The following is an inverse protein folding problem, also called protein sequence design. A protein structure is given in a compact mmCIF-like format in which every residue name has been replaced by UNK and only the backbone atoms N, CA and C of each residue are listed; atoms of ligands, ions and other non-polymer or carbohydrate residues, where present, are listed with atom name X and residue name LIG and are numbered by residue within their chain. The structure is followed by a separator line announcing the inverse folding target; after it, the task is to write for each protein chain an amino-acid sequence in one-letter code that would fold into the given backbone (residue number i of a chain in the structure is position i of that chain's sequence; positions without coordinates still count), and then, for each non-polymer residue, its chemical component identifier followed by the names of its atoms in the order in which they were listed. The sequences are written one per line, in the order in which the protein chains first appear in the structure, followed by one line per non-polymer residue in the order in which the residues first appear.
data_IF_482435513487
#
_entry.id   IF_482435513487
#
_cell.length_a   1.000
_cell.length_b   1.000
_cell.length_c   1.000
_cell.angle_alpha   90.00
_cell.angle_beta   90.00
_cell.angle_gamma   90.00
#
_symmetry.space_group_name_H-M   'P 1'
#
loop_
_entity.id
_entity.type
_entity.pdbx_description
1 polymer ?
#
# COMPACT_ATOMS: atom_id res chain seq x y z
N UNK A 1 -24.64 1.63 12.14
CA UNK A 1 -24.42 2.78 11.13
C UNK A 1 -24.95 1.27 10.15
N UNK A 2 -25.85 1.27 9.51
CA UNK A 2 -26.45 0.95 8.02
C UNK A 2 -24.80 0.63 7.31
N UNK A 3 -24.56 -0.44 6.38
CA UNK A 3 -23.17 -0.42 5.68
C UNK A 3 -23.34 0.09 4.85
N UNK A 4 -22.47 0.85 3.62
CA UNK A 4 -22.20 2.09 2.89
C UNK A 4 -23.25 1.08 1.34
N UNK A 5 -23.88 1.69 1.04
CA UNK A 5 -24.37 1.35 -0.21
C UNK A 5 -23.68 0.82 -1.43
N UNK A 6 -22.53 1.83 -1.64
CA UNK A 6 -21.87 2.09 -2.57
C UNK A 6 -20.08 1.95 -1.05
N UNK A 7 -19.28 0.65 -1.69
CA UNK A 7 -18.05 0.69 -1.00
C UNK A 7 -16.89 1.07 -1.94
N UNK A 8 -17.28 0.79 -3.32
CA UNK A 8 -16.16 1.44 -4.34
C UNK A 8 -15.09 2.47 -3.49
N UNK A 9 -15.75 3.53 -3.20
CA UNK A 9 -14.82 5.15 -2.23
C UNK A 9 -14.53 4.64 -1.19
N UNK A 10 -14.75 3.57 -0.29
CA UNK A 10 -14.95 3.65 1.05
C UNK A 10 -16.10 4.03 1.99
N UNK A 11 -16.03 4.30 3.20
CA UNK A 11 -14.36 2.95 3.88
C UNK A 11 -14.21 2.10 3.76
N UNK A 12 -12.81 0.98 4.06
CA UNK A 12 -13.27 -0.24 4.32
C UNK A 12 -13.79 -1.18 5.04
N UNK A 13 -13.97 -2.33 4.96
CA UNK A 13 -14.49 -3.08 6.61
C UNK A 13 -13.14 -3.32 7.65
N UNK A 14 -12.80 -3.10 8.53
CA UNK A 14 -11.60 -3.98 8.70
C UNK A 14 -11.43 -5.32 8.41
N UNK A 15 -10.24 -5.61 8.23
CA UNK A 15 -10.06 -6.84 7.96
C UNK A 15 -9.73 -8.27 9.39
N UNK A 16 -9.35 -9.09 9.23
CA UNK A 16 -8.92 -10.13 10.43
C UNK A 16 -7.34 -9.90 10.54
N UNK A 17 -6.91 -10.02 11.84
CA UNK A 17 -5.70 -9.84 12.73
C UNK A 17 -5.02 -10.63 12.39
N UNK A 18 -3.88 -10.34 12.13
CA UNK A 18 -2.68 -11.28 11.93
C UNK A 18 -1.39 -11.78 12.84
N UNK A 19 -2.26 -11.09 13.89
CA UNK A 19 -1.14 -11.03 15.55
C UNK A 19 -1.21 -10.86 16.64
N UNK A 20 -0.98 -10.37 17.48
CA UNK A 20 -1.05 -9.40 18.80
C UNK A 20 -1.40 -7.77 18.27
N UNK A 21 -0.79 -7.31 17.54
CA UNK A 21 -0.52 -6.00 17.46
C UNK A 21 -1.67 -5.80 16.69
N UNK A 22 -2.15 -5.98 15.84
CA UNK A 22 -2.80 -5.90 14.42
C UNK A 22 -4.51 -6.50 15.57
N UNK A 23 -4.64 -7.35 16.07
CA UNK A 23 -5.48 -7.22 17.11
C UNK A 23 -5.64 -6.35 17.95
N UNK A 24 -4.61 -5.81 18.81
CA UNK A 24 -4.95 -4.54 19.28
C UNK A 24 -5.61 -3.52 18.56
N UNK A 25 -4.89 -3.30 17.90
CA UNK A 25 -5.68 -1.98 17.21
C UNK A 25 -6.80 -2.34 16.23
N UNK A 26 -7.01 -3.58 15.45
CA UNK A 26 -8.22 -3.55 15.18
C UNK A 26 -9.68 -4.07 16.67
N UNK A 27 -9.23 -4.05 17.53
CA UNK A 27 -10.34 -4.15 19.07
C UNK A 27 -10.40 -2.49 19.27
N UNK A 28 -9.19 -1.82 18.99
CA UNK A 28 -9.48 -0.52 19.89
C UNK A 28 -10.31 0.30 18.61
N UNK A 29 -9.94 -0.36 17.45
CA UNK A 29 -10.67 1.06 16.45
C UNK A 29 -12.14 0.68 16.35
N UNK A 30 -12.58 -0.19 17.11
CA UNK A 30 -14.03 -0.45 17.02
C UNK A 30 -14.67 0.30 18.26
N UNK A 31 -13.82 1.03 18.93
CA UNK A 31 -14.13 1.72 19.81
C UNK A 31 -14.28 3.51 20.00
N UNK A 32 -14.73 4.38 20.91
CA UNK A 32 -14.60 5.32 20.85
C UNK A 32 -12.89 5.94 20.84
N UNK A 33 -12.36 6.69 20.39
CA UNK A 33 -10.20 7.16 20.92
C UNK A 33 -10.63 6.76 22.15
N UNK A 34 -9.84 6.15 22.54
CA UNK A 34 -8.80 6.52 24.11
C UNK A 34 -7.71 6.15 24.06
N UNK A 35 -6.96 6.59 24.87
CA UNK A 35 -5.25 5.96 25.28
C UNK A 35 -5.06 4.67 25.05
N UNK A 36 -4.14 4.20 24.04
CA UNK A 36 -3.72 2.41 23.87
C UNK A 36 -2.95 1.94 25.15
N UNK A 37 -2.45 1.20 25.67
CA UNK A 37 -1.53 0.61 26.76
C UNK A 37 -0.04 1.44 26.21
N UNK A 38 0.49 1.78 27.00
CA UNK A 38 1.78 2.68 26.47
C UNK A 38 3.09 1.68 26.06
N UNK A 39 3.06 0.48 26.47
CA UNK A 39 3.34 -0.46 26.24
C UNK A 39 3.22 -1.22 24.92
N UNK A 40 2.35 -0.86 24.33
CA UNK A 40 2.16 -1.87 22.93
C UNK A 40 3.14 -1.35 21.77
N UNK A 41 3.49 -2.39 21.31
CA UNK A 41 4.60 -2.72 20.57
C UNK A 41 6.28 -2.49 20.81
N UNK A 42 6.24 -1.90 22.33
CA UNK A 42 7.62 -1.76 22.88
C UNK A 42 8.74 -2.80 22.31
N UNK A 43 8.42 -4.38 22.75
CA UNK A 43 9.19 -5.08 22.44
C UNK A 43 9.00 -5.80 21.06
N UNK A 44 8.37 -5.00 19.73
CA UNK A 44 8.80 -5.12 18.62
C UNK A 44 10.14 -5.62 17.88
N UNK A 45 10.14 -6.51 17.90
CA UNK A 45 11.52 -7.40 17.45
C UNK A 45 11.21 -8.72 16.38
N UNK A 46 10.43 -8.12 15.25
CA UNK A 46 9.89 -9.65 13.60
C UNK A 46 11.14 -10.00 13.60
N UNK A 47 11.60 -11.08 12.71
CA UNK A 47 12.56 -11.51 11.99
C UNK A 47 12.96 -10.91 10.51
N UNK A 48 11.82 -10.42 10.15
CA UNK A 48 11.86 -9.59 8.88
C UNK A 48 10.84 -8.41 9.17
N UNK A 49 10.94 -7.66 9.28
CA UNK A 49 9.81 -6.28 9.26
C UNK A 49 9.16 -6.38 8.07
N UNK A 50 10.06 -6.26 6.78
CA UNK A 50 9.14 -6.35 5.37
C UNK A 50 8.29 -7.73 5.31
N UNK A 51 8.39 -8.56 5.81
CA UNK A 51 7.46 -10.24 5.37
C UNK A 51 6.78 -10.40 6.65
N UNK A 52 7.09 -9.84 7.57
CA UNK A 52 6.05 -9.92 9.12
C UNK A 52 4.63 -9.31 8.78
N UNK A 53 3.64 -10.22 9.11
CA UNK A 53 2.09 -10.33 8.78
C UNK A 53 1.43 -9.30 9.79
N UNK A 54 1.90 -9.57 11.03
CA UNK A 54 1.32 -8.29 12.55
C UNK A 54 1.77 -7.17 11.93
N UNK A 55 2.52 -7.20 11.62
CA UNK A 55 3.67 -5.68 11.60
C UNK A 55 3.38 -4.87 10.26
N UNK A 56 2.87 -5.86 9.14
CA UNK A 56 3.01 -4.31 7.98
C UNK A 56 0.92 -4.59 8.18
N UNK A 57 0.52 -5.49 8.84
CA UNK A 57 -0.98 -5.09 8.96
C UNK A 57 -1.15 -4.01 10.11
N UNK A 58 -0.77 -3.65 11.03
CA UNK A 58 -0.57 -3.11 11.71
C UNK A 58 -0.33 -1.53 11.03
N UNK A 59 0.62 -1.35 10.53
CA UNK A 59 0.78 -0.06 9.58
C UNK A 59 -0.18 0.49 8.94
N UNK A 60 -0.96 -0.98 8.27
CA UNK A 60 -2.16 -0.33 7.10
C UNK A 60 -2.57 -0.22 7.67
N UNK A 61 -3.31 -0.80 8.91
CA UNK A 61 -4.37 -0.28 9.89
C UNK A 61 -4.28 1.29 10.17
N UNK A 62 -3.00 1.63 10.53
CA UNK A 62 -2.79 2.82 10.92
C UNK A 62 -2.71 3.88 9.83
N UNK A 63 -2.03 3.49 8.52
CA UNK A 63 -1.87 4.32 7.50
C UNK A 63 -3.37 4.61 6.83
N UNK A 64 -4.09 3.87 6.86
CA UNK A 64 -5.59 4.32 6.29
C UNK A 64 -6.72 5.17 7.10
N UNK A 65 -6.40 5.32 8.23
CA UNK A 65 -6.46 6.26 9.18
C UNK A 65 -6.93 7.47 8.18
N UNK A 66 -5.37 7.97 7.30
CA UNK A 66 -4.69 9.25 6.98
C UNK A 66 -5.67 9.04 5.25
N UNK A 67 -6.21 8.20 4.92
CA UNK A 67 -6.82 7.81 3.52
C UNK A 67 -8.32 8.35 3.67
N UNK A 68 -9.07 7.04 3.51
CA UNK A 68 -10.18 6.80 3.70
C UNK A 68 -10.86 6.38 4.47
N UNK A 69 -10.46 5.62 5.52
CA UNK A 69 -10.82 5.09 7.03
C UNK A 69 -11.11 3.85 6.82
N UNK A 70 -11.92 3.28 8.07
CA UNK A 70 -12.31 2.17 8.45
C UNK A 70 -13.64 2.41 8.76
N UNK A 71 -14.77 1.84 8.10
CA UNK A 71 -15.81 1.60 8.06
C UNK A 71 -16.33 1.52 9.39
N UNK A 72 -16.87 2.57 10.05
CA UNK A 72 -17.61 2.06 11.63
C UNK A 72 -16.47 2.99 12.72
N UNK A 73 -15.37 3.10 12.06
CA UNK A 73 -14.01 3.87 13.07
C UNK A 73 -14.49 5.28 13.09
N UNK A 74 -14.47 5.51 14.18
CA UNK A 74 -13.97 7.21 15.00
C UNK A 74 -12.99 8.37 14.36
N UNK A 75 -13.41 8.93 12.94
CA UNK A 75 -12.35 9.69 12.63
C UNK A 75 -11.17 10.39 13.03
N UNK A 76 -11.46 10.79 14.61
CA UNK A 76 -10.63 11.31 15.31
C UNK A 76 -9.37 10.39 15.91
N UNK A 77 -9.26 9.25 15.65
CA UNK A 77 -8.28 7.93 15.86
C UNK A 77 -7.56 8.44 15.28
N UNK A 78 -7.23 8.95 14.10
CA UNK A 78 -6.47 9.90 12.83
C UNK A 78 -4.91 10.39 13.39
N UNK A 79 -5.53 11.35 14.68
CA UNK A 79 -4.37 11.93 15.34
C UNK A 79 -4.52 11.59 17.01
N UNK A 80 -5.22 10.36 17.16
CA UNK A 80 -5.20 9.89 18.23
C UNK A 80 -3.69 9.55 18.83
N UNK A 81 -2.86 10.32 20.10
CA UNK A 81 -1.50 10.23 20.37
C UNK A 81 -1.18 8.94 20.79
N UNK A 82 -1.33 8.14 21.04
CA UNK A 82 -0.75 6.83 21.91
C UNK A 82 -1.07 5.92 20.25
N UNK A 83 -2.06 6.15 19.63
CA UNK A 83 -1.61 5.25 18.11
C UNK A 83 -0.94 5.51 17.40
N UNK A 84 -0.73 7.09 17.31
CA UNK A 84 0.70 7.62 16.49
C UNK A 84 1.87 7.43 17.28
N UNK A 85 1.48 7.56 18.09
CA UNK A 85 3.30 6.49 19.10
C UNK A 85 3.34 5.10 18.61
N UNK A 86 2.66 4.16 18.90
CA UNK A 86 2.56 3.01 17.73
C UNK A 86 3.09 2.91 16.40
N UNK A 87 2.43 3.56 15.53
CA UNK A 87 2.47 3.89 14.36
C UNK A 87 4.28 4.04 14.31
N UNK A 88 4.62 5.31 14.83
CA UNK A 88 6.29 5.55 15.14
C UNK A 88 6.90 4.45 15.41
N UNK A 89 6.65 3.48 16.30
CA UNK A 89 7.35 2.38 16.59
C UNK A 89 7.69 1.33 16.07
N UNK A 90 6.62 1.19 15.33
CA UNK A 90 6.17 0.32 13.81
C UNK A 90 7.22 0.56 12.62
N UNK A 91 7.14 2.24 11.92
CA UNK A 91 7.90 2.63 11.23
C UNK A 91 9.32 2.75 11.49
N UNK A 92 9.64 2.91 12.55
CA UNK A 92 11.49 3.06 13.15
C UNK A 92 12.10 1.41 12.12
N UNK A 93 11.32 0.56 12.96
CA UNK A 93 11.39 -0.83 12.48
C UNK A 93 11.53 -1.50 11.03
N UNK A 94 10.26 -0.56 10.34
CA UNK A 94 10.07 -1.05 8.82
C UNK A 94 10.70 -0.26 7.76
N UNK A 95 11.59 0.71 8.38
CA UNK A 95 12.52 2.13 7.74
C UNK A 95 13.98 1.23 8.06
N UNK A 96 14.03 0.81 8.88
CA UNK A 96 15.35 0.11 9.35
C UNK A 96 15.41 -0.87 8.43
N UNK A 97 14.67 -1.55 8.60
CA UNK A 97 15.01 -2.89 7.55
C UNK A 97 14.71 -2.17 6.01
N UNK A 98 14.29 -1.77 5.32
CA UNK A 98 14.36 -1.10 4.32
C UNK A 98 15.60 -0.56 3.88
N UNK A 99 16.52 0.40 4.89
CA UNK A 99 17.88 0.82 4.97
C UNK A 99 19.01 -0.54 4.80
N UNK A 100 18.15 -1.07 5.51
CA UNK A 100 19.26 -2.66 5.18
C UNK A 100 19.28 -3.13 4.14
N UNK A 101 18.10 -3.25 3.62
CA UNK A 101 17.33 -4.45 2.21
C UNK A 101 18.66 -3.95 0.70
N UNK A 102 18.37 -2.25 0.66
CA UNK A 102 18.92 -1.84 -0.35
C UNK A 102 20.58 -0.61 -0.08
N UNK A 103 20.65 -0.45 1.10
CA UNK A 103 22.26 -0.19 1.40
C UNK A 103 22.13 1.65 1.12
N UNK A 104 22.90 1.87 1.15
CA UNK A 104 22.87 3.45 0.64
C UNK A 104 23.58 3.65 -0.73
N UNK A 105 22.81 3.36 -1.80
CA UNK A 105 22.73 3.60 -3.08
C UNK A 105 24.11 5.38 -3.47
N UNK A 106 24.77 5.16 -4.01
CA UNK A 106 26.12 6.33 -3.94
C UNK A 106 25.15 7.20 -5.22
N UNK A 107 25.03 8.43 -5.08
CA UNK A 107 24.90 9.68 -5.58
C UNK A 107 26.10 9.61 -7.00
N UNK A 108 26.02 9.59 -8.39
CA UNK A 108 26.91 9.56 -9.22
C UNK A 108 27.19 11.07 -9.69
N UNK A 109 28.45 11.04 -9.93
CA UNK A 109 29.21 12.56 -11.05
C UNK A 109 28.19 12.83 -11.47
N UNK A 110 27.23 12.33 -12.31
CA UNK A 110 26.29 12.97 -13.02
C UNK A 110 25.06 13.15 -12.73
N UNK A 111 24.87 13.24 -11.94
CA UNK A 111 23.68 13.85 -10.70
C UNK A 111 22.99 12.32 -10.49
N UNK A 112 21.43 13.09 -9.84
CA UNK A 112 20.29 11.65 -9.46
C UNK A 112 19.54 11.43 -10.68
N UNK A 113 19.56 12.01 -11.68
CA UNK A 113 19.14 11.66 -12.86
C UNK A 113 19.88 10.07 -13.60
N UNK A 114 20.71 10.25 -13.59
CA UNK A 114 21.86 8.73 -13.87
C UNK A 114 22.09 8.41 -12.67
N UNK A 115 21.77 8.25 -11.66
CA UNK A 115 21.81 7.42 -10.67
C UNK A 115 20.58 7.05 -10.64
N UNK A 116 19.30 7.16 -11.14
CA UNK A 116 17.89 6.84 -11.65
C UNK A 116 18.30 5.83 -12.10
N UNK A 117 18.86 5.96 -12.95
CA UNK A 117 18.76 5.49 -14.47
C UNK A 117 19.63 4.20 -14.55
N UNK A 118 20.51 4.30 -13.39
CA UNK A 118 21.82 3.14 -13.09
C UNK A 118 20.81 2.08 -12.20
N UNK A 119 20.18 2.28 -11.32
CA UNK A 119 19.26 1.68 -10.91
C UNK A 119 17.92 0.95 -10.99
N UNK A 120 17.60 1.55 -12.57
CA UNK A 120 16.54 0.79 -13.06
C UNK A 120 16.82 -0.39 -13.94
N UNK A 121 18.00 0.09 -14.55
CA UNK A 121 18.86 -0.56 -15.99
C UNK A 121 19.77 -1.83 -14.71
N UNK A 122 19.91 -1.58 -13.73
CA UNK A 122 20.15 -3.18 -12.96
C UNK A 122 19.38 -3.86 -12.21
N UNK A 123 18.13 -2.96 -12.56
CA UNK A 123 16.86 -4.03 -11.75
C UNK A 123 16.32 -5.16 -12.97
N UNK A 124 17.22 -6.43 -12.77
CA UNK A 124 17.06 -7.46 -13.01
C UNK A 124 16.01 -8.38 -12.43
N UNK A 125 14.78 -8.06 -11.69
CA UNK A 125 14.07 -8.51 -11.20
C UNK A 125 13.31 -9.71 -11.89
N UNK A 126 12.69 -10.60 -11.27
CA UNK A 126 12.48 -11.58 -11.56
C UNK A 126 10.86 -11.73 -12.77
N UNK A 127 10.85 -12.07 -13.26
CA UNK A 127 10.36 -11.85 -14.71
C UNK A 127 8.71 -12.20 -14.97
N UNK A 128 8.23 -11.57 -13.80
CA UNK A 128 6.75 -11.44 -13.22
C UNK A 128 5.60 -11.04 -14.48
N UNK A 129 6.06 -9.64 -15.02
CA UNK A 129 5.11 -9.50 -15.88
C UNK A 129 5.35 -9.97 -17.54
N UNK A 130 6.40 -10.86 -17.85
CA UNK A 130 6.61 -11.90 -19.11
C UNK A 130 5.86 -13.06 -18.63
N UNK A 131 5.98 -13.35 -17.59
CA UNK A 131 5.18 -14.78 -16.76
C UNK A 131 3.25 -14.40 -17.33
N UNK A 132 3.12 -13.16 -16.47
CA UNK A 132 1.28 -12.64 -16.75
C UNK A 132 1.25 -12.63 -18.16
N UNK A 133 1.99 -12.13 -19.11
CA UNK A 133 2.38 -12.02 -20.64
C UNK A 133 1.94 -13.37 -21.26
N UNK A 134 2.78 -14.22 -20.75
CA UNK A 134 3.40 -15.39 -21.57
C UNK A 134 2.79 -16.89 -20.64
N UNK A 135 2.29 -16.77 -19.52
CA UNK A 135 2.24 -18.29 -19.56
C UNK A 135 0.95 -17.85 -18.08
N UNK A 136 0.97 -17.36 -17.55
CA UNK A 136 -0.41 -17.34 -16.28
C UNK A 136 -1.65 -17.47 -16.89
N UNK A 137 -2.07 -18.50 -15.90
CA UNK A 137 -3.81 -18.80 -16.35
C UNK A 137 -4.52 -17.70 -15.64
N UNK A 138 -5.93 -17.94 -15.68
CA UNK A 138 -7.13 -17.03 -15.44
C UNK A 138 -7.02 -16.41 -14.03
N UNK A 139 -6.84 -17.31 -13.26
CA UNK A 139 -6.67 -17.58 -11.08
C UNK A 139 -5.59 -16.93 -11.38
N UNK A 140 -4.19 -16.97 -11.76
CA UNK A 140 -3.02 -16.48 -11.12
C UNK A 140 -3.36 -14.65 -11.64
N UNK A 141 -3.72 -14.40 -12.98
CA UNK A 141 -4.07 -13.08 -12.90
C UNK A 141 -5.17 -12.65 -12.36
N UNK A 142 -5.99 -13.05 -11.71
CA UNK A 142 -7.04 -12.24 -10.48
C UNK A 142 -6.09 -12.60 -9.42
N UNK A 143 -5.00 -13.31 -9.19
CA UNK A 143 -4.43 -13.42 -7.88
C UNK A 143 -3.51 -11.97 -7.83
N UNK A 144 -3.14 -11.59 -9.15
CA UNK A 144 -2.33 -10.43 -9.36
C UNK A 144 -3.11 -8.97 -9.21
N UNK A 145 -4.17 -9.40 -9.52
CA UNK A 145 -5.27 -8.01 -9.83
C UNK A 145 -5.55 -7.89 -8.38
N UNK A 146 -5.79 -8.74 -7.44
CA UNK A 146 -6.27 -8.64 -6.17
C UNK A 146 -5.13 -8.26 -5.06
N UNK A 147 -4.04 -8.17 -5.64
CA UNK A 147 -2.34 -8.24 -4.93
C UNK A 147 -2.50 -6.63 -5.58
N UNK A 148 -2.47 -6.05 -6.85
CA UNK A 148 -2.44 -4.75 -7.13
C UNK A 148 -3.24 -3.95 -6.57
N UNK A 149 -4.68 -4.20 -6.34
CA UNK A 149 -6.30 -3.42 -6.20
C UNK A 149 -6.17 -3.10 -5.13
N UNK A 150 -5.02 -2.87 -4.00
CA UNK A 150 -4.64 -2.24 -2.31
C UNK A 150 -4.18 -1.64 -2.39
N UNK A 151 -3.16 -0.89 -3.60
CA UNK A 151 -2.89 0.48 -4.22
C UNK A 151 -3.57 0.77 -5.45
N UNK A 152 -3.63 0.61 -6.41
CA UNK A 152 -4.78 0.78 -7.61
C UNK A 152 -5.90 1.30 -7.84
N UNK A 153 -7.17 1.20 -6.57
CA UNK A 153 -7.60 1.52 -6.19
C UNK A 153 -7.70 3.20 -5.50
N UNK A 154 -6.57 3.20 -5.11
CA UNK A 154 -6.31 4.03 -4.54
C UNK A 154 -4.87 5.51 -5.21
N UNK A 155 -4.65 4.98 -7.09
CA UNK A 155 -3.62 5.46 -7.40
C UNK A 155 -4.17 7.09 -7.81
N UNK A 156 -3.06 8.13 -7.67
CA UNK A 156 -1.77 8.07 -6.93
C UNK A 156 -1.62 8.83 -5.48
N UNK A 157 -2.92 8.67 -4.95
CA UNK A 157 -3.19 9.56 -3.47
C UNK A 157 -1.47 9.29 -2.54
N UNK A 158 -0.93 8.48 -1.88
CA UNK A 158 0.34 8.51 -1.63
C UNK A 158 1.55 9.18 -2.10
N UNK A 159 1.62 9.90 -3.40
CA UNK A 159 2.59 10.36 -3.69
C UNK A 159 1.83 12.19 -3.94
N UNK A 160 0.87 12.25 -3.48
CA UNK A 160 0.46 13.40 -3.58
C UNK A 160 0.08 14.25 -2.42
N UNK A 161 0.68 13.35 -1.10
CA UNK A 161 0.87 13.90 0.08
C UNK A 161 2.25 14.97 0.14
N UNK A 162 2.84 14.99 -0.67
CA UNK A 162 4.58 15.43 -0.87
C UNK A 162 3.90 17.09 -1.30
N UNK A 163 2.98 17.08 -2.39
CA UNK A 163 2.66 18.34 -3.03
C UNK A 163 2.59 19.78 -2.29
N UNK A 164 2.32 19.51 -1.00
CA UNK A 164 2.13 20.54 0.01
C UNK A 164 3.80 21.19 0.47
N UNK A 165 4.55 20.14 0.46
CA UNK A 165 5.98 20.14 0.98
C UNK A 165 6.82 20.69 -0.15
N UNK A 166 6.45 20.73 -1.43
CA UNK A 166 7.27 20.81 -2.56
C UNK A 166 7.37 22.22 -3.16
N UNK A 167 7.89 23.25 -3.83
CA UNK A 167 8.03 24.75 -4.05
C UNK A 167 8.61 24.33 -5.68
N UNK A 168 8.85 25.08 -6.43
CA UNK A 168 9.48 25.78 -7.99
C UNK A 168 9.21 24.55 -8.71
N UNK A 169 10.01 24.51 -9.63
CA UNK A 169 9.89 23.01 -10.87
C UNK A 169 9.43 21.57 -10.47
N UNK A 170 10.38 21.34 -9.19
CA UNK A 170 9.96 19.82 -8.59
C UNK A 170 7.77 20.29 -8.54
N UNK A 171 7.79 20.78 -7.96
CA UNK A 171 5.73 20.82 -7.40
C UNK A 171 5.70 20.90 -9.08
N UNK A 172 6.18 21.88 -10.25
CA UNK A 172 4.91 21.80 -11.37
C UNK A 172 5.13 20.49 -11.96
N UNK A 173 6.35 19.90 -11.95
CA UNK A 173 6.40 18.73 -12.15
C UNK A 173 5.44 17.41 -11.83
N UNK A 174 5.70 17.25 -10.57
CA UNK A 174 4.63 16.69 -9.72
C UNK A 174 3.18 17.27 -10.04
N UNK A 175 3.17 18.10 -10.19
CA UNK A 175 1.00 18.58 -10.46
C UNK A 175 1.49 17.58 -11.63
N UNK A 176 2.13 17.92 -12.58
CA UNK A 176 1.55 17.57 -14.35
C UNK A 176 1.47 16.06 -14.14
N UNK A 177 2.43 15.23 -13.54
CA UNK A 177 2.54 13.83 -13.39
C UNK A 177 1.25 13.32 -12.75
N UNK A 178 0.79 13.60 -11.40
CA UNK A 178 -0.43 13.51 -10.98
C UNK A 178 -1.74 13.87 -11.49
N UNK A 179 -1.54 14.57 -12.36
CA UNK A 179 -3.10 15.60 -13.09
C UNK A 179 -2.96 14.20 -13.99
N UNK A 180 -2.32 13.84 -14.35
CA UNK A 180 -2.19 12.63 -15.77
C UNK A 180 -2.89 11.20 -14.86
N UNK A 181 -2.58 10.76 -13.84
CA UNK A 181 -3.16 9.90 -12.43
C UNK A 181 -4.45 10.20 -12.12
N UNK A 182 -4.77 11.33 -11.80
CA UNK A 182 -6.28 11.92 -11.42
C UNK A 182 -7.44 11.84 -12.77
N UNK A 183 -6.32 11.57 -14.12
CA UNK A 183 -7.79 11.74 -15.38
C UNK A 183 -8.17 13.01 -15.99
N UNK A 184 -6.83 13.63 -15.84
CA UNK A 184 -7.26 15.06 -16.08
C UNK A 184 -8.57 15.88 -15.38
N UNK A 185 -8.68 15.01 -14.23
CA UNK A 185 -10.29 15.27 -13.48
C UNK A 185 -11.49 14.83 -14.03
N UNK A 186 -11.08 13.81 -14.86
CA UNK A 186 -12.66 13.11 -15.00
C UNK A 186 -12.40 11.85 -14.63
N UNK A 187 -13.34 11.48 -13.89
CA UNK A 187 -14.05 10.43 -13.93
C UNK A 187 -13.68 8.86 -14.36
N UNK A 188 -13.91 8.97 -15.69
CA UNK A 188 -13.89 7.87 -16.66
C UNK A 188 -12.36 7.66 -17.23
N UNK A 189 -11.33 8.53 -16.83
CA UNK A 189 -10.12 8.28 -16.97
C UNK A 189 -9.33 8.41 -15.83
N UNK A 190 -9.31 8.27 -14.99
CA UNK A 190 -9.03 8.37 -13.64
C UNK A 190 -8.24 6.70 -13.34
N UNK A 191 -7.27 6.84 -12.77
CA UNK A 191 -6.44 5.51 -13.06
C UNK A 191 -7.24 4.27 -12.15
N UNK A 192 -7.11 4.78 -10.84
CA UNK A 192 -7.98 3.74 -9.95
C UNK A 192 -9.17 3.33 -10.54
N UNK A 193 -10.13 4.53 -11.40
CA UNK A 193 -11.76 3.78 -11.97
C UNK A 193 -11.06 2.84 -13.18
N UNK A 194 -10.63 3.01 -14.12
CA UNK A 194 -9.87 2.83 -15.08
C UNK A 194 -9.47 0.94 -14.65
N UNK A 195 -8.83 0.60 -13.46
CA UNK A 195 -8.51 -0.56 -12.84
C UNK A 195 -9.08 -1.03 -12.45
N UNK A 196 -10.52 -0.40 -11.87
CA UNK A 196 -11.66 -0.68 -11.21
C UNK A 196 -12.54 -1.89 -12.06
N UNK A 197 -12.25 -1.06 -13.47
CA UNK A 197 -13.24 -1.71 -14.55
C UNK A 197 -12.42 -2.57 -15.29
N UNK A 198 -11.15 -2.89 -15.08
CA UNK A 198 -10.42 -4.07 -15.25
C UNK A 198 -10.86 -5.18 -14.09
N UNK A 199 -10.78 -4.70 -12.73
CA UNK A 199 -11.38 -5.53 -11.31
C UNK A 199 -12.85 -6.33 -12.09
N UNK A 200 -13.66 -5.83 -12.34
CA UNK A 200 -15.07 -6.02 -12.78
C UNK A 200 -15.10 -6.98 -13.78
N UNK A 201 -14.20 -7.01 -14.64
CA UNK A 201 -13.92 -7.72 -16.21
C UNK A 201 -13.65 -9.18 -15.99
N UNK A 202 -12.52 -8.99 -14.86
CA UNK A 202 -11.93 -10.51 -13.98
C UNK A 202 -12.68 -10.80 -13.22
N UNK A 203 -14.08 -10.50 -12.97
CA UNK A 203 -15.11 -10.63 -11.90
C UNK A 203 -14.27 -10.83 -10.62
N UNK A 204 -13.95 -9.62 -10.40
CA UNK A 204 -13.13 -9.62 -8.70
C UNK A 204 -14.17 -8.73 -8.54
N UNK A 205 -14.16 -8.05 -7.11
CA UNK A 205 -14.69 -7.98 -6.07
C UNK A 205 -14.00 -6.06 -6.62
N UNK A 206 -14.44 -4.95 -6.59
CA UNK A 206 -14.17 -3.13 -7.02
C UNK A 206 -14.21 -2.80 -5.63
N UNK A 207 -14.90 -3.45 -4.83
CA UNK A 207 -15.02 -2.38 -3.44
C UNK A 207 -13.56 -1.98 -2.71
N UNK A 208 -13.47 -0.50 -2.41
CA UNK A 208 -11.74 -0.44 -1.76
C UNK A 208 -11.32 -1.27 -0.93
N UNK A 209 -10.45 -1.43 -0.99
CA UNK A 209 -9.62 -1.85 0.20
C UNK A 209 -9.96 -4.04 0.05
N UNK A 210 -10.81 -4.65 -0.57
CA UNK A 210 -11.90 -5.33 -0.66
C UNK A 210 -10.49 -6.27 -0.17
N UNK A 211 -9.35 -6.74 -0.54
CA UNK A 211 -8.44 -7.76 -0.92
C UNK A 211 -7.80 -7.82 0.55
N UNK A 212 -7.61 -6.44 1.53
CA UNK A 212 -6.74 -6.53 2.22
C UNK A 212 -6.61 -7.68 3.46
N UNK A 213 -7.63 -8.49 3.72
CA UNK A 213 -7.82 -9.56 4.43
C UNK A 213 -7.05 -10.60 3.57
N UNK A 214 -6.69 -11.05 2.41
CA UNK A 214 -6.50 -12.29 1.60
C UNK A 214 -4.84 -12.08 1.43
N UNK A 215 -4.62 -10.75 0.90
CA UNK A 215 -2.86 -10.54 0.77
C UNK A 215 -1.74 -10.34 1.65
N UNK A 216 -0.57 -10.73 1.20
CA UNK A 216 0.22 -11.10 2.45
C UNK A 216 1.35 -10.05 2.58
N UNK A 217 1.87 -9.95 3.52
CA UNK A 217 2.85 -8.85 3.79
C UNK A 217 3.67 -7.98 3.21
N UNK A 218 4.05 -8.82 2.02
CA UNK A 218 4.95 -8.38 1.01
C UNK A 218 3.97 -7.21 0.54
N UNK A 219 2.81 -7.72 0.09
CA UNK A 219 1.63 -6.62 -0.60
C UNK A 219 1.42 -5.12 -0.25
N UNK A 220 1.31 -5.50 1.40
CA UNK A 220 1.10 -4.27 2.44
C UNK A 220 2.58 -3.32 2.69
N UNK A 221 3.61 -4.23 2.40
CA UNK A 221 5.23 -3.74 2.33
C UNK A 221 5.06 -2.76 1.50
N UNK A 222 4.68 -3.05 0.67
CA UNK A 222 4.94 -1.86 -1.26
C UNK A 222 4.06 -1.00 -0.83
N UNK A 223 3.09 -0.86 -0.23
CA UNK A 223 1.57 0.48 -0.05
C UNK A 223 2.12 0.91 1.45
N UNK A 224 2.77 0.36 2.42
CA UNK A 224 2.99 0.79 3.36
C UNK A 224 4.63 1.95 3.31
N UNK A 225 5.32 1.50 2.18
CA UNK A 225 6.52 2.26 1.71
C UNK A 225 5.82 3.23 1.75
N UNK A 226 5.16 3.64 0.19
CA UNK A 226 4.37 4.70 -0.41
C UNK A 226 4.36 5.83 0.92
N UNK A 227 3.43 5.51 1.79
CA UNK A 227 2.39 5.50 2.93
C UNK A 227 3.40 6.16 3.81
N UNK A 228 4.74 5.64 4.62
CA UNK A 228 5.85 6.38 5.14
C UNK A 228 6.60 7.34 4.59
N UNK A 229 6.75 7.42 3.41
CA UNK A 229 7.10 8.25 2.68
C UNK A 229 6.74 9.38 2.52
N UNK A 230 5.22 9.63 2.05
CA UNK A 230 4.39 10.06 1.87
C UNK A 230 3.83 11.03 3.11
N UNK A 231 3.73 10.58 4.42
CA UNK A 231 3.66 10.99 5.12
C UNK A 231 4.86 11.43 6.35
N UNK A 232 5.83 11.68 5.94
CA UNK A 232 6.91 12.19 6.20
C UNK A 232 8.17 12.91 5.86
N UNK A 233 7.81 14.35 6.03
CA UNK A 233 8.01 15.25 5.53
C UNK A 233 9.76 15.53 5.34
N UNK A 234 10.76 14.59 5.83
CA UNK A 234 11.94 14.02 5.88
C UNK A 234 12.14 12.79 5.36
N UNK A 235 10.86 12.03 4.66
CA UNK A 235 11.33 11.36 3.37
C UNK A 235 10.86 12.04 2.05
N UNK A 236 10.25 13.03 1.75
CA UNK A 236 10.10 13.77 0.56
C UNK A 236 10.73 13.45 -0.36
N UNK A 237 11.85 13.15 -0.34
CA UNK A 237 12.90 12.45 -1.63
C UNK A 237 13.16 11.07 -1.95
N UNK A 238 12.80 10.45 -1.00
CA UNK A 238 12.19 9.06 -1.35
C UNK A 238 11.03 9.16 -1.78
N UNK A 239 10.04 9.64 -1.96
CA UNK A 239 8.36 9.53 -2.39
C UNK A 239 8.95 10.25 -3.42
N UNK A 240 9.96 10.95 -3.54
CA UNK A 240 10.07 11.35 -5.61
C UNK A 240 10.78 10.15 -5.86
N UNK A 241 12.30 9.69 -5.43
CA UNK A 241 12.71 9.09 -6.08
C UNK A 241 11.88 6.95 -5.95
N UNK A 242 10.72 7.28 -5.48
CA UNK A 242 10.43 5.83 -5.56
C UNK A 242 9.17 6.16 -6.73
N UNK A 243 8.31 7.44 -6.71
CA UNK A 243 7.53 7.90 -8.08
C UNK A 243 8.58 7.93 -9.14
N UNK A 244 10.31 8.59 -8.87
CA UNK A 244 10.76 8.02 -10.52
C UNK A 244 10.66 6.70 -11.17
N UNK A 245 11.58 5.92 -10.19
CA UNK A 245 11.47 4.19 -10.36
C UNK A 245 9.98 3.74 -11.56
N UNK A 246 8.86 4.17 -10.65
CA UNK A 246 7.81 3.74 -10.96
C UNK A 246 7.21 4.08 -12.26
N UNK A 247 7.56 5.69 -12.80
CA UNK A 247 7.48 5.73 -13.80
C UNK A 247 8.10 5.22 -14.67
N UNK A 248 9.34 5.22 -14.40
CA UNK A 248 10.70 4.63 -14.90
C UNK A 248 10.49 3.14 -15.78
N UNK A 249 10.08 2.62 -15.05
CA UNK A 249 9.21 0.71 -14.74
C UNK A 249 7.77 0.94 -15.34
N UNK A 250 6.85 1.83 -15.80
CA UNK A 250 5.82 1.55 -15.78
C UNK A 250 5.33 0.97 -17.18
N UNK A 251 6.04 1.24 -18.09
CA UNK A 251 5.58 1.10 -19.67
C UNK A 251 5.61 -0.27 -20.08
N UNK A 252 6.50 -0.72 -20.04
CA UNK A 252 6.99 -2.51 -20.49
C UNK A 252 6.20 -3.21 -19.79
N UNK A 253 6.37 -3.42 -18.29
CA UNK A 253 5.34 -3.84 -17.55
C UNK A 253 3.79 -4.30 -17.53
N UNK A 254 3.32 -2.63 -18.10
CA UNK A 254 1.75 -2.41 -18.16
C UNK A 254 1.78 -3.15 -19.78
N UNK A 255 2.70 -2.79 -20.84
CA UNK A 255 2.06 -3.64 -21.89
C UNK A 255 2.08 -5.01 -21.97
N UNK A 256 3.16 -5.48 -21.22
CA UNK A 256 2.77 -7.09 -20.69
C UNK A 256 1.70 -7.49 -20.43
N UNK A 257 1.32 -6.83 -19.48
CA UNK A 257 -0.12 -7.23 -18.47
C UNK A 257 -1.12 -6.85 -19.30
N UNK A 258 -1.42 -6.24 -19.86
CA UNK A 258 -2.21 -5.69 -21.00
C UNK A 258 -2.12 -6.89 -22.16
N UNK A 259 -1.33 -7.37 -22.65
CA UNK A 259 -1.25 -8.55 -23.66
C UNK A 259 -1.47 -9.69 -22.95
N UNK A 260 -0.96 -10.10 -21.72
CA UNK A 260 -1.48 -11.27 -20.87
C UNK A 260 -2.68 -11.60 -20.37
N UNK A 261 -3.96 -10.36 -20.16
CA UNK A 261 -5.39 -10.06 -20.83
C UNK A 261 -5.83 -10.43 -22.09
N UNK A 262 -5.25 -9.80 -22.72
CA UNK A 262 -5.49 -10.34 -24.70
C UNK A 262 -5.41 -11.55 -24.80
N UNK A 263 -4.46 -12.40 -24.35
CA UNK A 263 -4.12 -13.49 -24.61
C UNK A 263 -5.24 -14.17 -23.75
N UNK A 264 -6.07 -13.81 -23.10
CA UNK A 264 -6.73 -14.87 -21.92
C UNK A 264 -8.23 -14.66 -22.55
N UNK A 265 -7.91 -14.04 -23.45
CA UNK A 265 -9.48 -13.27 -24.02
C UNK A 265 -10.30 -12.35 -23.99
N UNK A 266 -9.80 -11.39 -22.78
CA UNK A 266 -10.25 -10.02 -22.22
C UNK A 266 -10.73 -8.81 -23.47
N UNK A 267 -11.37 -8.14 -23.09
CA UNK A 267 -11.89 -6.83 -24.59
C UNK A 267 -10.81 -6.11 -23.84
N UNK A 268 -10.81 -4.49 -24.70
CA UNK A 268 -10.54 -3.45 -24.96
C UNK A 268 -10.52 -2.75 -23.32
N UNK A 269 -12.08 -3.09 -22.54
CA UNK A 269 -12.19 -2.42 -21.41
C UNK A 269 -11.10 -3.39 -20.38
N UNK A 270 -10.86 -4.47 -20.00
CA UNK A 270 -10.41 -5.09 -19.18
C UNK A 270 -9.08 -4.12 -19.39
N UNK A 271 -8.22 -4.34 -20.40
CA UNK A 271 -6.84 -3.67 -21.16
C UNK A 271 -6.48 -2.15 -20.48
N UNK A 272 -7.87 -1.56 -20.90
CA UNK A 272 -7.50 0.10 -20.59
C UNK A 272 -6.33 0.88 -19.55
N UNK A 273 -6.66 0.07 -18.88
CA UNK A 273 -5.60 0.50 -17.70
C UNK A 273 -4.21 0.38 -17.79
N UNK A 274 -4.03 -0.63 -18.20
CA UNK A 274 -2.32 -1.25 -19.14
C UNK A 274 -2.05 -0.17 -20.01
N UNK A 275 -2.90 -0.35 -21.09
CA UNK A 275 -2.99 0.70 -22.57
C UNK A 275 -2.14 1.93 -21.68
N UNK A 276 -3.39 2.44 -21.29
CA UNK A 276 -3.05 4.07 -20.76
C UNK A 276 -1.62 4.20 -20.17
N UNK A 277 -1.13 3.44 -19.33
CA UNK A 277 0.02 3.85 -19.12
C UNK A 277 1.55 3.46 -19.69
N UNK A 278 0.85 3.11 -21.16
CA UNK A 278 1.87 2.63 -22.42
C UNK A 278 1.73 3.99 -23.45
N UNK A 279 0.70 4.74 -23.23
CA UNK A 279 0.79 5.95 -24.07
C UNK A 279 1.16 6.93 -23.25
N UNK A 280 1.11 7.21 -22.37
CA UNK A 280 2.12 8.22 -21.24
C UNK A 280 3.51 7.96 -21.82
N UNK A 281 3.78 7.21 -22.25
CA UNK A 281 5.31 6.39 -22.20
C UNK A 281 6.66 7.42 -23.35
N UNK A 282 7.72 7.60 -22.48
CA UNK A 282 8.68 8.61 -23.00
C UNK A 282 8.89 9.64 -21.99
N UNK A 283 7.79 10.56 -22.15
CA UNK A 283 7.28 11.72 -21.31
C UNK A 283 7.54 12.14 -20.26
N UNK A 284 6.63 11.04 -19.12
CA UNK A 284 6.92 10.97 -17.64
C UNK A 284 8.20 10.42 -17.24
N UNK A 285 8.34 9.83 -18.16
CA UNK A 285 10.27 9.19 -17.26
C UNK A 285 10.87 10.06 -17.06
N UNK A 286 10.91 10.68 -18.87
CA UNK A 286 12.01 12.25 -18.57
C UNK A 286 11.81 12.92 -17.28
N UNK A 287 10.41 13.20 -17.39
CA UNK A 287 9.87 14.40 -15.74
C UNK A 287 10.10 14.48 -15.08
N UNK A 288 9.92 12.95 -14.46
CA UNK A 288 10.05 12.24 -13.41
C UNK A 288 11.38 12.17 -12.83
N UNK A 289 12.79 11.94 -13.59
CA UNK A 289 14.00 11.58 -13.42
C UNK A 289 14.66 13.23 -13.55
N UNK A 290 14.69 13.78 -14.54
CA UNK A 290 14.75 15.29 -14.42
C UNK A 290 14.26 16.01 -14.38
N UNK A 291 13.11 16.86 -14.23
CA UNK A 291 12.68 17.58 -14.16
C UNK A 291 11.93 17.74 -12.58
N UNK A 292 11.47 16.70 -12.00
CA UNK A 292 10.90 16.49 -11.01
C UNK A 292 12.50 15.98 -9.72
N UNK A 293 12.66 14.61 -10.15
CA UNK A 293 14.09 14.81 -9.22
C UNK A 293 15.20 15.25 -9.52
N UNK A 294 16.00 15.81 -10.49
CA UNK A 294 16.80 16.92 -10.73
C UNK A 294 16.10 17.76 -10.58
N UNK A 295 15.23 18.16 -10.62
CA UNK A 295 14.75 19.88 -10.37
C UNK A 295 14.63 20.09 -8.50
N UNK A 296 13.91 18.68 -7.91
CA UNK A 296 14.27 19.31 -6.01
C UNK A 296 15.87 19.26 -6.01
N UNK A 297 16.69 17.92 -6.43
CA UNK A 297 18.39 18.07 -5.97
C UNK A 297 19.20 19.69 -6.41
N UNK A 298 18.48 20.05 -7.71
CA UNK A 298 19.08 21.59 -7.68
C UNK A 298 18.64 22.68 -6.80
N UNK A 299 17.33 22.09 -6.10
CA UNK A 299 16.85 23.65 -5.10
C UNK A 299 17.75 22.74 -3.88
N UNK A 300 17.75 21.72 -3.46
CA UNK A 300 17.77 21.04 -2.05
C UNK A 300 18.73 19.32 -2.17
N UNK A 301 20.21 20.19 -2.28
CA UNK A 301 21.36 19.11 -3.05
C UNK A 301 21.25 18.38 -1.43
N UNK A 302 20.85 18.19 -0.66
CA UNK A 302 20.93 17.34 0.50
C UNK A 302 20.39 16.26 0.46
N UNK A 303 18.79 16.08 -0.51
CA UNK A 303 18.38 15.13 -0.74
C UNK A 303 18.33 14.22 -1.74
N UNK A 304 19.48 13.98 -2.12
CA UNK A 304 19.56 13.23 -3.56
C UNK A 304 19.89 12.07 -3.15
N UNK A 305 20.93 11.50 -1.87
CA UNK A 305 20.42 10.30 -1.34
C UNK A 305 19.38 9.59 -1.20
N UNK A 306 18.36 10.90 -0.42
CA UNK A 306 16.83 10.06 -0.13
C UNK A 306 16.02 9.81 -1.56
N UNK A 307 16.56 10.39 -2.61
CA UNK A 307 15.88 10.25 -3.57
C UNK A 307 16.37 8.84 -4.60
N UNK A 308 17.87 8.35 -4.24
CA UNK A 308 18.28 7.05 -4.60
C UNK A 308 17.89 6.37 -3.70
N UNK A 309 17.54 6.42 -2.27
CA UNK A 309 16.86 5.41 -1.19
C UNK A 309 15.72 5.15 -1.52
N UNK A 310 15.16 5.76 -2.05
CA UNK A 310 13.85 5.86 -2.13
C UNK A 310 13.38 5.50 -3.48
N UNK A 311 13.93 5.12 -4.63
CA UNK A 311 14.03 4.74 -5.86
C UNK A 311 14.47 2.81 -5.61
N UNK A 312 15.18 3.03 -4.87
CA UNK A 312 15.90 1.23 -4.63
C UNK A 312 15.07 0.52 -3.29
N UNK A 313 14.74 1.16 -2.61
CA UNK A 313 13.57 0.73 -1.75
C UNK A 313 12.30 0.03 -2.74
N UNK A 314 12.02 0.99 -3.73
CA UNK A 314 10.69 0.50 -4.06
C UNK A 314 10.73 -0.32 -4.89
N UNK A 315 12.18 -0.12 -5.67
CA UNK A 315 12.95 -1.67 -6.93
C UNK A 315 12.54 -2.92 -5.66
N UNK A 316 13.37 -2.89 -4.94
CA UNK A 316 13.80 -4.07 -3.59
C UNK A 316 12.25 -4.71 -3.17
N UNK A 317 11.49 -3.73 -3.07
CA UNK A 317 10.44 -4.32 -2.35
C UNK A 317 9.52 -4.86 -3.64
N UNK A 318 9.41 -3.88 -4.22
CA UNK A 318 8.56 -5.03 -5.89
C UNK A 318 9.02 -6.09 -6.33
N UNK A 319 10.67 -6.08 -5.90
CA UNK A 319 11.08 -7.64 -6.39
C UNK A 319 10.54 -8.53 -5.12
N UNK A 320 10.99 -8.78 -4.05
CA UNK A 320 10.26 -9.57 -2.95
C UNK A 320 8.56 -9.50 -3.46
N UNK A 321 7.78 -8.76 -3.90
CA UNK A 321 6.56 -8.87 -3.90
C UNK A 321 6.87 -9.74 -5.56
N UNK A 322 7.22 -10.17 -6.48
CA UNK A 322 7.20 -10.82 -7.68
C UNK A 322 8.10 -11.92 -7.21
N UNK A 323 8.74 -12.25 -6.89
CA UNK A 323 9.34 -13.48 -6.05
C UNK A 323 8.05 -14.05 -5.32
N UNK A 324 7.67 -13.65 -4.66
CA UNK A 324 6.63 -14.29 -3.58
C UNK A 324 5.41 -14.70 -4.71
N UNK A 325 4.78 -14.10 -5.75
CA UNK A 325 3.93 -14.45 -6.33
C UNK A 325 4.52 -16.05 -7.68
N UNK A 326 5.70 -15.38 -8.27
CA UNK A 326 6.33 -16.37 -8.94
C UNK A 326 6.59 -17.79 -8.13
N UNK A 327 7.01 -17.94 -6.74
CA UNK A 327 7.20 -19.05 -6.00
C UNK A 327 6.33 -19.64 -5.42
N UNK A 328 4.96 -19.09 -5.27
CA UNK A 328 3.55 -19.44 -5.16
C UNK A 328 2.98 -20.63 -5.95
N UNK A 329 3.15 -20.03 -7.57
CA UNK A 329 2.74 -20.29 -8.38
C UNK A 329 3.26 -21.68 -8.91
N UNK A 330 4.61 -21.19 -9.32
CA UNK A 330 6.20 -22.77 -9.52
C UNK A 330 5.22 -23.48 -7.93
N UNK A 331 5.41 -23.22 -7.16
CA UNK A 331 4.88 -24.31 -6.10
C UNK A 331 3.34 -24.98 -5.95
N UNK A 332 2.50 -24.43 -6.86
CA UNK A 332 1.38 -25.12 -7.50
C UNK A 332 0.51 -24.56 -6.35
N UNK A 333 0.45 -23.33 -5.70
CA UNK A 333 -0.42 -22.56 -4.54
C UNK A 333 -0.97 -21.19 -4.81
N UNK A 334 -1.83 -20.90 -4.08
CA UNK A 334 -2.26 -19.72 -4.00
C UNK A 334 -1.10 -18.59 -3.68
N UNK A 335 -1.05 -18.09 -4.34
CA UNK A 335 -0.15 -16.31 -4.05
C UNK A 335 -0.83 -15.64 -2.98
N UNK A 336 -2.13 -16.05 -2.86
CA UNK A 336 -3.25 -15.15 -1.87
C UNK A 336 -2.79 -16.12 -0.13
N UNK A 337 -3.41 -15.34 0.97
CA UNK A 337 -3.39 -15.85 1.69
C UNK A 337 -4.44 -16.74 2.09
N UNK A 338 -4.51 -18.03 2.64
CA UNK A 338 -5.60 -19.06 3.08
C UNK A 338 -6.92 -17.85 3.90
N UNK A 339 -7.86 -17.93 4.03
CA UNK A 339 -8.86 -17.21 4.91
C UNK A 339 -8.55 -18.05 6.24
N UNK A 340 -7.75 -17.56 7.31
CA UNK A 340 -8.08 -18.45 8.71
C UNK A 340 -9.20 -18.44 9.04
N UNK A 341 -9.71 -20.23 9.68
CA UNK A 341 -11.03 -20.22 10.16
C UNK A 341 -11.43 -19.62 11.47
N UNK A 342 -12.55 -19.13 11.45
CA UNK A 342 -12.87 -18.28 12.56
C UNK A 342 -12.66 -18.45 13.88
N UNK A 343 -11.76 -17.49 14.51
CA UNK A 343 -11.16 -17.93 15.64
C UNK A 343 -12.55 -18.18 16.82
N UNK A 344 -12.71 -18.94 17.62
CA UNK A 344 -14.29 -19.31 18.58
C UNK A 344 -13.95 -17.73 19.42
N UNK A 345 -14.74 -17.64 20.29
CA UNK A 345 -14.62 -16.41 20.69
C UNK A 345 -13.57 -17.00 22.53
N UNK A 346 -12.94 -16.23 22.60
CA UNK A 346 -12.40 -16.55 23.92
C UNK A 346 -13.49 -17.47 25.22
N UNK A 347 -13.38 -18.45 25.65
CA UNK A 347 -13.95 -18.96 26.76
C UNK A 347 -13.95 -18.01 27.69
N UNK A 348 -15.03 -17.08 27.77
CA UNK A 348 -14.96 -16.34 29.23
C UNK A 348 -15.30 -17.13 30.46
N UNK A 349 -14.89 -17.57 31.30
CA UNK A 349 -15.69 -18.41 32.46
C UNK A 349 -16.77 -17.60 33.03
N UNK A 350 -17.79 -18.01 32.69
CA UNK A 350 -19.27 -17.67 33.81
C UNK A 350 -18.77 -17.58 35.21
N UNK A 351 -18.26 -16.37 35.43
CA UNK A 351 -18.01 -16.02 36.92
C UNK A 351 -20.17 -15.91 37.12
N UNK A 352 -20.28 -16.52 38.09
CA UNK A 352 -21.24 -17.46 38.69
C UNK A 352 -21.68 -15.79 39.02
N UNK A 353 -22.36 -14.69 38.94
CA UNK A 353 -22.95 -13.98 40.00
C UNK A 353 -23.53 -14.45 41.20
N UNK A 354 -23.05 -13.64 42.66
CA UNK A 354 -23.65 -14.27 43.60
C UNK A 354 -25.17 -13.79 43.55
N UNK A 355 -26.26 -15.29 43.94
CA UNK A 355 -27.79 -15.17 44.04
C UNK A 355 -28.06 -13.69 44.67
N UNK A 356 -28.75 -12.89 43.74
CA UNK A 356 -29.49 -11.73 44.60
C UNK A 356 -30.71 -12.56 45.35
N UNK A 357 -30.02 -11.71 46.84
CA UNK A 357 -31.42 -12.13 48.12
C UNK A 357 -32.47 -11.35 47.36
N UNK A 358 -33.65 -12.13 47.99
CA UNK A 358 -34.98 -11.89 47.74
C UNK A 358 -35.20 -10.51 48.32
N UNK A 359 -36.14 -9.06 47.43
CA UNK A 359 -36.33 -8.09 48.75
C UNK A 359 -36.76 -8.84 49.70
N UNK A 360 -36.43 -7.73 50.71
CA UNK A 360 -37.38 -7.61 52.59
C UNK A 360 -38.82 -7.18 52.15
N UNK A 361 -39.75 -7.99 52.94
CA UNK A 361 -41.01 -7.63 53.12
C UNK A 361 -41.24 -5.91 53.33
N UNK A 362 -42.40 -5.16 53.15
CA UNK A 362 -42.85 -3.99 53.12
C UNK A 362 -43.02 -3.95 54.32
N UNK A 363 -42.23 -3.09 55.46
CA UNK A 363 -42.77 -2.42 57.10
C UNK A 363 -43.91 -1.89 56.49
N UNK A 364 -45.08 -1.86 57.78
CA UNK A 364 -46.37 -1.23 57.88
C UNK A 364 -45.90 -0.41 58.33
N UNK A 365 -46.71 1.18 57.75
CA UNK A 365 -46.97 1.96 58.36
C UNK A 365 -48.08 2.68 57.48
#
# INVERSE_FOLDING_TARGET
MSEPTDRRYGPATLPRSRGPLSAAVIEALRRPPYDLPADLGVDLDPADPITDEDLQLTLFLCYELHYRGWFGVDESWEWQPTLLALRARCERVFEAALRRLVGSPPVPAAGVAAGLGELVAADDGPALAATLQRRADLTQFREFAAHRSVYHLREADPHSWVLPRLGGPAKAALVEIQTDEYGNGRLDRMHAELFRCTLDRLGLDTGYAAYVDVVPAVTLATNNLMSLFGLHRRLRGALLGHLAAFEMTSSLPNRRYGNGLRRLGFDEVATRFHDEHVEADAVHEQIAAHDLCGGLVRVEPALASDVLFGAAAGLAVDRLFAVHLLDSWAAGRSSLRAPAPPVPPPEVPLVTLPAVAPPAPPALV
#
